data_IF_040194491238
#
_entry.id   IF_040194491238
#
_cell.length_a   1.000
_cell.length_b   1.000
_cell.length_c   1.000
_cell.angle_alpha   90.00
_cell.angle_beta   90.00
_cell.angle_gamma   90.00
#
_symmetry.space_group_name_H-M   'P 1'
#
loop_
_entity.id
_entity.type
_entity.pdbx_description
1 polymer ?
#
# COMPACT_ATOMS: atom_id res chain seq x y z
N UNK A 1 6.20 18.33 20.23
CA UNK A 1 4.83 18.47 19.11
C UNK A 1 5.66 18.60 17.68
N UNK A 2 5.38 17.94 16.84
CA UNK A 2 5.62 17.79 15.56
C UNK A 2 5.36 19.56 14.28
N UNK A 3 6.19 20.19 13.92
CA UNK A 3 5.41 21.16 13.07
C UNK A 3 6.65 21.35 11.97
N UNK A 4 6.06 22.03 10.90
CA UNK A 4 6.29 22.21 9.75
C UNK A 4 5.98 23.99 9.36
N UNK A 5 7.28 24.66 9.07
CA UNK A 5 6.22 25.81 8.55
C UNK A 5 7.10 25.90 6.88
N UNK A 6 5.97 26.02 6.15
CA UNK A 6 6.13 26.82 4.75
C UNK A 6 6.38 28.50 4.67
N UNK A 7 7.05 28.54 3.73
CA UNK A 7 7.09 30.39 2.87
C UNK A 7 7.02 30.63 1.82
N UNK A 8 6.17 31.62 1.69
CA UNK A 8 6.32 31.82 -0.13
C UNK A 8 7.31 32.90 -0.28
N UNK A 9 8.63 33.29 0.26
CA UNK A 9 9.91 34.39 0.40
C UNK A 9 10.88 33.39 0.41
N UNK A 10 11.92 33.33 -0.05
CA UNK A 10 13.59 32.57 0.62
C UNK A 10 13.46 33.30 2.06
N UNK A 11 14.49 32.44 3.09
CA UNK A 11 14.89 32.80 4.24
C UNK A 11 13.64 33.30 4.85
N UNK A 12 12.17 32.66 4.84
CA UNK A 12 11.57 32.36 5.93
C UNK A 12 10.80 34.10 5.86
N UNK A 13 10.55 34.87 4.51
CA UNK A 13 10.24 35.82 4.18
C UNK A 13 8.69 35.72 3.80
N UNK A 14 8.28 37.05 3.67
CA UNK A 14 6.71 36.58 3.25
C UNK A 14 5.65 35.92 3.70
N UNK A 15 4.38 35.52 2.93
CA UNK A 15 3.14 35.04 3.90
C UNK A 15 4.02 33.49 3.78
N UNK A 16 3.98 32.90 5.44
CA UNK A 16 4.30 31.57 6.03
C UNK A 16 2.65 31.02 6.36
N UNK A 17 2.97 29.79 6.41
CA UNK A 17 2.21 28.79 6.97
C UNK A 17 2.35 27.34 7.92
N UNK A 18 1.71 27.75 8.95
CA UNK A 18 2.85 26.71 9.80
C UNK A 18 1.31 25.32 10.23
N UNK A 19 2.15 24.28 9.99
CA UNK A 19 0.87 22.86 10.53
C UNK A 19 1.85 22.36 11.58
N UNK A 20 0.98 21.83 12.32
CA UNK A 20 1.02 21.11 13.34
C UNK A 20 0.54 19.67 13.56
N UNK A 21 1.53 18.90 14.18
CA UNK A 21 1.16 17.32 14.31
C UNK A 21 1.26 16.85 13.34
N UNK A 22 1.13 15.19 13.46
CA UNK A 22 1.51 14.85 12.36
C UNK A 22 -0.07 14.60 11.01
N UNK A 23 0.52 15.06 10.12
CA UNK A 23 -0.66 15.31 9.11
C UNK A 23 -0.59 15.10 7.81
N UNK A 24 -1.42 14.89 6.50
CA UNK A 24 -0.90 15.10 5.33
C UNK A 24 -1.90 16.25 4.67
N UNK A 25 -1.33 16.72 4.07
CA UNK A 25 -1.86 17.48 2.94
C UNK A 25 -1.72 17.25 1.16
N UNK A 26 -3.10 16.35 0.84
CA UNK A 26 -3.16 16.02 -0.64
C UNK A 26 -2.97 16.92 -1.78
N UNK A 27 -3.69 17.99 -1.56
CA UNK A 27 -4.04 19.10 -2.19
C UNK A 27 -3.84 20.47 -1.86
N UNK A 28 -2.39 21.12 -1.97
CA UNK A 28 -2.14 22.78 -1.55
C UNK A 28 -2.34 23.47 -2.14
N UNK A 29 -3.11 23.53 -3.58
CA UNK A 29 -3.84 24.25 -3.83
C UNK A 29 -5.62 24.84 -3.16
N UNK A 30 -5.75 23.99 -2.63
CA UNK A 30 -6.75 24.50 -1.31
C UNK A 30 -6.43 25.30 -0.14
N UNK A 31 -5.15 24.89 0.12
CA UNK A 31 -4.74 25.61 1.52
C UNK A 31 -4.16 26.94 1.24
N UNK A 32 -4.19 27.87 1.99
CA UNK A 32 -4.05 29.26 2.05
C UNK A 32 -3.32 30.09 3.14
N UNK A 33 -2.51 30.78 2.29
CA UNK A 33 -1.34 31.30 3.76
C UNK A 33 -2.34 32.20 4.57
N UNK A 34 -3.22 32.64 4.44
CA UNK A 34 -4.29 33.35 4.91
C UNK A 34 -5.84 32.73 4.81
N UNK A 35 -6.61 33.14 5.50
CA UNK A 35 -7.38 32.34 5.46
C UNK A 35 -8.98 32.88 4.74
N UNK A 36 -8.51 34.65 4.63
CA UNK A 36 -9.07 35.87 3.69
C UNK A 36 -8.39 36.31 2.60
N UNK A 37 -7.04 35.55 2.13
CA UNK A 37 -6.79 35.83 0.95
C UNK A 37 -6.65 34.54 -0.03
N UNK A 38 -6.55 34.78 -1.34
CA UNK A 38 -6.98 33.32 -2.03
C UNK A 38 -5.44 32.68 -2.76
N UNK A 39 -4.60 33.62 -1.56
CA UNK A 39 -2.89 32.96 -2.44
C UNK A 39 -2.63 31.60 -1.85
N UNK A 40 -3.03 30.34 -2.37
CA UNK A 40 -2.75 29.34 -1.99
C UNK A 40 -1.02 28.69 -1.99
N UNK A 41 -1.20 27.82 -1.25
CA UNK A 41 0.45 26.83 -1.22
C UNK A 41 0.94 26.47 -2.23
N UNK A 42 0.17 26.28 -3.33
CA UNK A 42 0.60 25.45 -4.62
C UNK A 42 1.43 25.93 -5.75
N UNK A 43 3.06 25.57 -5.65
CA UNK A 43 3.79 25.64 -6.48
C UNK A 43 3.97 27.59 -6.07
N UNK A 44 4.34 28.47 -4.81
CA UNK A 44 4.79 29.31 -4.25
C UNK A 44 5.40 29.13 -3.12
N UNK A 45 5.61 27.91 -2.49
CA UNK A 45 6.82 27.50 -1.23
C UNK A 45 7.99 27.67 -1.72
N UNK A 46 8.99 28.72 -1.06
CA UNK A 46 10.16 29.17 -1.45
C UNK A 46 11.61 28.66 -0.33
N UNK A 47 10.61 28.86 0.90
CA UNK A 47 11.57 28.15 2.12
C UNK A 47 10.75 27.32 2.52
N UNK A 48 11.54 26.39 3.56
CA UNK A 48 10.89 25.53 4.60
C UNK A 48 11.82 25.47 5.77
N UNK A 49 11.10 25.16 7.45
CA UNK A 49 11.25 25.07 8.36
C UNK A 49 10.91 23.55 8.94
N UNK A 50 11.47 23.00 9.86
CA UNK A 50 10.81 21.57 10.54
C UNK A 50 11.32 22.43 12.13
N UNK A 51 10.71 21.85 12.88
CA UNK A 51 11.42 21.62 14.28
C UNK A 51 11.73 20.26 14.60
N UNK A 52 12.30 20.42 15.86
CA UNK A 52 13.22 18.95 16.33
C UNK A 52 12.76 17.78 16.36
N UNK A 53 11.16 17.89 16.15
CA UNK A 53 10.19 16.46 16.20
C UNK A 53 9.91 16.20 14.78
N UNK A 54 9.88 16.99 13.32
CA UNK A 54 8.64 17.32 12.17
C UNK A 54 10.04 16.36 11.16
N UNK A 55 9.20 15.22 11.06
CA UNK A 55 9.70 14.61 9.34
C UNK A 55 8.70 15.16 8.31
N UNK A 56 9.27 15.48 7.50
CA UNK A 56 8.44 15.76 6.28
C UNK A 56 8.86 15.50 4.94
N UNK A 57 7.96 14.68 4.09
CA UNK A 57 8.15 14.10 3.03
C UNK A 57 7.17 15.42 1.86
N UNK A 58 7.58 15.93 1.69
CA UNK A 58 6.87 16.69 -0.09
C UNK A 58 6.80 16.30 -0.95
N UNK A 59 6.06 16.40 -2.40
CA UNK A 59 5.78 16.29 -3.33
C UNK A 59 5.44 17.38 -4.51
N UNK A 60 6.29 16.71 -5.44
CA UNK A 60 5.78 18.16 -6.53
C UNK A 60 4.64 17.77 -7.62
N UNK A 61 3.61 16.69 -6.76
CA UNK A 61 2.47 16.56 -7.70
C UNK A 61 0.81 16.16 -6.50
N UNK A 62 0.34 16.56 -6.80
CA UNK A 62 -1.00 16.41 -5.93
C UNK A 62 -0.82 14.77 -5.29
N UNK A 63 -1.94 14.23 -4.84
CA UNK A 63 -1.80 12.66 -3.61
C UNK A 63 -0.64 11.99 -3.39
N UNK A 64 0.14 13.11 -2.45
CA UNK A 64 1.60 12.63 -2.57
C UNK A 64 2.31 12.05 -3.58
N UNK A 65 2.28 11.99 -4.99
CA UNK A 65 2.88 11.32 -5.89
C UNK A 65 4.22 12.70 -6.96
N UNK A 66 4.48 12.05 -7.74
CA UNK A 66 5.67 12.66 -8.27
C UNK A 66 6.88 12.52 -7.90
N UNK A 67 8.03 13.86 -8.03
CA UNK A 67 9.29 13.35 -7.28
C UNK A 67 8.87 14.10 -5.80
N UNK A 68 10.16 13.83 -4.69
CA UNK A 68 9.85 13.83 -3.57
C UNK A 68 10.76 14.59 -2.75
N UNK A 69 11.29 15.18 -1.75
CA UNK A 69 12.18 15.86 -1.02
C UNK A 69 11.50 15.23 0.50
N UNK A 70 12.98 14.68 0.83
CA UNK A 70 12.73 14.32 2.31
C UNK A 70 13.04 15.46 2.89
N UNK A 71 12.50 15.79 4.01
CA UNK A 71 13.08 17.01 4.92
C UNK A 71 13.06 16.62 6.42
N UNK A 72 14.49 16.34 7.09
CA UNK A 72 14.15 15.49 8.44
C UNK A 72 14.13 16.54 9.30
N UNK A 73 13.36 16.12 10.84
CA UNK A 73 13.90 17.29 12.03
C UNK A 73 14.78 18.21 11.55
N UNK A 74 14.58 19.36 12.36
CA UNK A 74 15.46 20.38 12.45
C UNK A 74 16.13 21.32 11.10
N UNK A 75 15.51 21.10 10.04
CA UNK A 75 16.43 21.47 8.70
C UNK A 75 15.40 22.74 8.60
N UNK A 76 16.09 23.99 8.06
CA UNK A 76 16.29 25.37 7.94
C UNK A 76 16.51 25.27 6.42
N UNK A 77 16.10 25.35 5.40
CA UNK A 77 15.88 25.06 4.33
C UNK A 77 15.78 26.56 3.62
N UNK A 78 16.36 27.60 3.38
CA UNK A 78 16.51 29.31 3.09
C UNK A 78 16.44 29.06 1.81
N UNK A 79 16.33 28.75 0.88
CA UNK A 79 16.20 28.39 -0.18
C UNK A 79 16.11 26.90 -1.23
N UNK A 80 14.61 26.70 -1.65
CA UNK A 80 14.55 25.51 -2.59
C UNK A 80 14.93 25.53 -3.85
N UNK A 81 15.56 26.56 -4.80
CA UNK A 81 16.54 26.66 -5.53
C UNK A 81 17.38 25.94 -5.47
N UNK A 82 18.51 25.91 -3.94
CA UNK A 82 19.54 24.96 -3.74
C UNK A 82 19.25 23.95 -3.82
N UNK A 83 17.93 23.07 -3.83
CA UNK A 83 17.83 21.55 -3.84
C UNK A 83 17.21 20.64 -4.79
N UNK A 84 17.60 19.71 -5.61
CA UNK A 84 17.24 19.86 -6.74
C UNK A 84 16.12 18.69 -7.11
N UNK A 85 15.48 18.57 -7.90
CA UNK A 85 14.34 17.44 -8.20
C UNK A 85 14.43 16.93 -9.28
N UNK A 86 14.98 15.69 -8.89
CA UNK A 86 15.44 14.38 -10.04
C UNK A 86 16.34 15.16 -11.32
N UNK A 87 16.01 14.49 -12.39
CA UNK A 87 16.91 15.52 -13.34
C UNK A 87 15.86 16.39 -14.17
N UNK A 88 15.16 17.04 -13.11
CA UNK A 88 13.98 17.74 -13.89
C UNK A 88 13.97 19.61 -12.95
N UNK A 89 15.13 20.09 -12.52
CA UNK A 89 15.63 21.56 -11.87
C UNK A 89 15.41 21.37 -10.49
N UNK A 90 15.34 22.17 -9.70
CA UNK A 90 14.54 22.22 -8.51
C UNK A 90 13.66 22.42 -7.35
N UNK A 91 13.61 22.39 -6.49
CA UNK A 91 11.87 22.21 -5.66
C UNK A 91 11.63 24.50 -5.43
N UNK A 92 12.19 24.94 -5.95
CA UNK A 92 11.54 26.21 -5.79
C UNK A 92 10.11 26.20 -6.66
N UNK A 93 8.95 26.54 -5.85
CA UNK A 93 8.07 26.96 -6.29
C UNK A 93 7.27 25.34 -6.98
N UNK A 94 7.51 24.49 -6.52
CA UNK A 94 7.08 22.55 -6.94
C UNK A 94 6.72 22.02 -6.12
N UNK A 95 6.28 22.74 -4.54
CA UNK A 95 5.59 21.86 -3.75
C UNK A 95 3.79 21.49 -3.82
N UNK A 96 3.45 20.72 -3.87
CA UNK A 96 1.49 20.25 -4.56
C UNK A 96 1.67 19.76 -3.12
N UNK A 97 1.96 19.27 -2.54
CA UNK A 97 1.67 18.12 -1.47
C UNK A 97 2.74 17.55 -0.14
N UNK A 98 1.86 17.74 1.20
CA UNK A 98 3.33 16.54 1.59
C UNK A 98 2.33 16.06 2.72
N UNK A 99 3.08 14.78 3.86
CA UNK A 99 2.97 14.25 4.84
C UNK A 99 4.33 15.21 5.75
N UNK A 100 3.79 14.77 7.15
CA UNK A 100 4.40 14.99 7.93
C UNK A 100 4.16 14.23 9.38
N UNK A 101 5.14 13.67 9.68
CA UNK A 101 5.52 12.79 11.18
C UNK A 101 6.20 12.97 12.26
N UNK A 102 5.45 12.59 13.09
CA UNK A 102 6.05 12.67 14.81
C UNK A 102 7.92 12.04 15.21
N UNK A 103 7.64 11.29 14.29
CA UNK A 103 8.68 10.42 14.51
C UNK A 103 9.28 9.90 12.74
N UNK A 104 10.74 9.44 12.88
CA UNK A 104 11.08 9.20 11.84
C UNK A 104 10.66 7.91 11.32
N UNK A 105 9.70 7.65 9.79
CA UNK A 105 9.15 6.65 9.51
C UNK A 105 10.20 5.39 9.12
N UNK A 106 10.14 4.24 9.44
CA UNK A 106 11.11 3.04 9.33
C UNK A 106 11.51 2.85 7.31
N UNK A 107 10.23 3.89 6.89
CA UNK A 107 10.69 3.68 5.44
C UNK A 107 11.55 5.00 5.14
N UNK A 108 11.96 5.74 5.90
CA UNK A 108 12.51 7.57 5.24
C UNK A 108 13.60 7.10 4.13
N UNK A 109 14.15 6.09 4.75
CA UNK A 109 15.41 5.82 3.42
C UNK A 109 14.91 5.51 2.09
N UNK A 110 13.87 4.65 1.91
CA UNK A 110 13.61 3.67 0.57
C UNK A 110 12.94 4.71 -0.50
N UNK A 111 13.32 4.54 -1.76
CA UNK A 111 13.15 5.03 -2.76
C UNK A 111 12.02 4.12 -3.73
N UNK A 112 10.45 4.78 -4.15
CA UNK A 112 9.74 6.02 -2.82
C UNK A 112 10.22 5.68 -1.79
N UNK A 113 9.78 6.64 -0.50
CA UNK A 113 9.67 6.33 0.92
C UNK A 113 8.28 6.16 1.54
N UNK A 114 8.11 4.83 1.53
CA UNK A 114 7.02 4.49 1.63
C UNK A 114 7.13 2.66 1.82
N UNK A 115 6.18 2.14 2.91
CA UNK A 115 6.19 0.54 2.53
C UNK A 115 6.23 0.20 1.16
N UNK A 116 7.40 -1.18 0.79
CA UNK A 116 7.25 -1.56 -0.46
C UNK A 116 7.28 -3.26 -0.73
N UNK A 117 6.82 -3.48 -1.45
CA UNK A 117 6.62 -5.32 -2.00
C UNK A 117 8.41 -5.32 -2.11
N UNK A 118 8.68 -5.89 -1.61
CA UNK A 118 10.19 -6.79 -2.10
C UNK A 118 9.53 -7.80 -3.05
N UNK A 119 9.86 -7.17 -4.05
CA UNK A 119 9.38 -8.49 -5.75
C UNK A 119 10.14 -9.66 -5.64
N UNK A 120 11.57 -9.48 -5.17
CA UNK A 120 11.83 -10.77 -5.30
C UNK A 120 11.47 -11.93 -4.47
N UNK A 121 11.43 -11.37 -2.76
CA UNK A 121 11.17 -12.03 -2.05
C UNK A 121 9.63 -12.72 -2.39
N UNK A 122 8.69 -11.55 -2.87
CA UNK A 122 7.30 -12.26 -3.40
C UNK A 122 7.31 -13.37 -4.39
N UNK A 123 7.78 -12.55 -5.48
CA UNK A 123 8.47 -14.24 -6.24
C UNK A 123 8.67 -15.43 -6.03
N UNK A 124 9.44 -15.50 -4.86
CA UNK A 124 10.24 -17.08 -4.27
C UNK A 124 9.57 -17.60 -3.45
N UNK A 125 8.09 -16.61 -2.86
CA UNK A 125 6.88 -17.60 -2.28
C UNK A 125 6.47 -18.11 -2.89
N UNK A 126 6.46 -18.35 -4.15
CA UNK A 126 5.67 -19.13 -5.38
C UNK A 126 6.86 -20.17 -6.01
N UNK A 127 7.23 -21.14 -4.82
CA UNK A 127 8.38 -21.88 -5.36
C UNK A 127 8.34 -22.44 -7.05
N UNK A 128 7.05 -23.03 -7.28
CA UNK A 128 6.75 -24.20 -8.37
C UNK A 128 6.14 -23.09 -9.58
N UNK A 129 6.48 -21.88 -9.17
CA UNK A 129 6.11 -20.84 -10.07
C UNK A 129 7.12 -21.07 -12.01
N UNK A 130 6.65 -20.73 -12.66
CA UNK A 130 7.17 -20.38 -13.99
C UNK A 130 7.56 -19.49 -14.65
N UNK A 131 8.27 -19.14 -15.93
CA UNK A 131 7.99 -17.91 -16.70
C UNK A 131 7.07 -18.38 -17.87
N UNK A 132 5.97 -17.48 -18.07
CA UNK A 132 4.78 -17.44 -18.87
C UNK A 132 5.35 -16.82 -19.94
N UNK A 133 5.86 -17.65 -21.04
CA UNK A 133 6.03 -16.37 -22.20
C UNK A 133 5.25 -15.84 -22.79
N UNK A 134 4.40 -15.72 -22.49
CA UNK A 134 3.08 -15.21 -23.29
C UNK A 134 3.30 -13.63 -22.24
N UNK A 135 3.80 -13.49 -21.19
CA UNK A 135 3.95 -12.41 -20.22
C UNK A 135 4.73 -11.66 -20.19
N UNK A 136 5.56 -12.40 -20.57
CA UNK A 136 7.67 -11.95 -20.52
C UNK A 136 7.95 -11.37 -19.14
N UNK A 137 7.50 -12.10 -17.96
CA UNK A 137 7.59 -11.56 -16.89
C UNK A 137 6.52 -10.99 -15.98
N UNK A 138 5.89 -10.58 -16.73
CA UNK A 138 4.38 -9.53 -15.97
C UNK A 138 3.92 -10.12 -15.21
N UNK A 139 3.65 -11.47 -15.09
CA UNK A 139 3.21 -12.28 -13.62
C UNK A 139 3.99 -13.22 -12.84
N UNK A 140 3.80 -14.14 -12.16
CA UNK A 140 4.23 -15.11 -11.92
C UNK A 140 3.06 -16.07 -12.58
N UNK A 141 3.18 -17.27 -13.15
CA UNK A 141 2.69 -17.90 -13.59
C UNK A 141 2.78 -19.26 -13.15
N UNK A 142 2.03 -20.23 -12.15
CA UNK A 142 1.88 -21.12 -11.83
C UNK A 142 0.84 -22.35 -11.48
N UNK A 143 0.80 -23.50 -11.87
CA UNK A 143 -0.03 -25.05 -12.44
C UNK A 143 -0.33 -25.53 -10.55
N UNK A 144 -1.92 -25.70 -10.91
CA UNK A 144 -2.65 -26.75 -9.26
C UNK A 144 -3.22 -27.49 -10.31
N UNK A 145 -2.79 -28.58 -10.58
CA UNK A 145 -2.88 -29.82 -11.15
C UNK A 145 -3.37 -29.17 -12.71
N UNK A 146 -4.57 -29.15 -13.74
CA UNK A 146 -4.56 -29.21 -15.31
C UNK A 146 -4.95 -27.39 -15.33
N UNK A 147 -5.14 -26.97 -13.88
CA UNK A 147 -5.38 -25.23 -13.81
C UNK A 147 -4.14 -24.37 -13.81
N UNK A 148 -3.91 -23.70 -14.63
CA UNK A 148 -3.13 -22.23 -14.59
C UNK A 148 -4.04 -21.42 -14.03
N UNK A 149 -2.70 -20.43 -13.48
CA UNK A 149 -3.12 -19.06 -12.74
C UNK A 149 -1.75 -18.16 -13.23
N UNK A 150 -2.17 -16.72 -12.91
CA UNK A 150 -1.26 -15.89 -12.55
C UNK A 150 -1.60 -15.45 -11.89
N UNK A 151 -0.51 -14.18 -11.14
CA UNK A 151 -0.50 -13.27 -10.13
C UNK A 151 0.12 -12.39 -10.47
N UNK A 152 -0.07 -11.22 -11.33
CA UNK A 152 0.53 -10.00 -11.46
C UNK A 152 1.46 -9.12 -10.28
N UNK A 153 2.35 -8.87 -10.83
CA UNK A 153 2.91 -7.53 -9.57
C UNK A 153 2.21 -6.99 -8.75
N UNK A 154 2.16 -6.86 -7.47
CA UNK A 154 1.27 -5.54 -7.18
C UNK A 154 1.36 -4.31 -7.49
N UNK A 155 0.65 -3.46 -7.96
CA UNK A 155 0.82 -2.25 -8.86
C UNK A 155 0.67 -1.06 -7.49
N UNK A 156 1.50 -0.03 -7.39
CA UNK A 156 1.18 0.94 -6.45
C UNK A 156 -0.06 1.79 -6.44
N UNK A 157 -0.89 2.18 -5.87
CA UNK A 157 -2.00 2.27 -5.94
C UNK A 157 -2.21 4.51 -5.55
N UNK A 158 -2.53 4.01 -4.35
CA UNK A 158 -2.53 5.60 -3.82
C UNK A 158 -1.68 5.28 -2.27
N UNK A 159 -1.77 6.56 -2.11
CA UNK A 159 -1.44 6.66 -0.76
C UNK A 159 -1.66 7.57 0.68
N UNK A 160 -2.26 7.92 2.02
CA UNK A 160 -1.89 8.62 2.24
C UNK A 160 -0.82 8.82 3.35
N UNK A 161 -1.04 9.41 5.10
CA UNK A 161 -1.02 9.57 6.14
C UNK A 161 -0.24 8.56 6.59
N UNK A 162 -1.16 7.60 6.81
CA UNK A 162 -1.27 6.57 7.60
C UNK A 162 -1.28 5.06 6.92
N UNK A 163 -1.29 5.27 5.42
CA UNK A 163 -1.36 4.06 4.39
C UNK A 163 -0.95 4.30 3.29
N UNK A 164 -0.51 3.03 2.80
CA UNK A 164 0.24 2.87 1.52
C UNK A 164 -0.80 1.91 0.45
N UNK A 165 -1.07 1.91 -0.24
CA UNK A 165 -2.19 0.80 -1.38
C UNK A 165 -1.68 0.41 -2.60
N UNK A 166 -1.94 -0.93 -2.49
CA UNK A 166 -0.98 -1.54 -4.01
C UNK A 166 -2.47 -2.53 -4.70
N UNK A 167 -2.82 -1.81 -5.88
CA UNK A 167 -3.33 -2.82 -6.40
C UNK A 167 -2.84 -4.34 -7.15
N UNK A 168 -3.78 -5.42 -6.90
CA UNK A 168 -3.55 -6.67 -6.66
C UNK A 168 -4.28 -7.08 -8.04
N UNK A 169 -3.74 -8.08 -8.86
CA UNK A 169 -4.73 -8.30 -10.03
C UNK A 169 -4.35 -9.73 -9.94
N UNK A 170 -5.29 -10.76 -10.19
CA UNK A 170 -4.71 -12.51 -10.56
C UNK A 170 -5.41 -12.74 -11.68
N UNK A 171 -5.08 -13.76 -12.64
CA UNK A 171 -6.40 -14.76 -13.31
C UNK A 171 -6.44 -16.23 -13.32
N UNK A 172 -6.80 -16.43 -13.55
CA UNK A 172 -7.15 -18.16 -13.66
C UNK A 172 -7.39 -18.26 -15.01
N UNK A 173 -6.42 -19.23 -16.05
CA UNK A 173 -7.52 -19.46 -16.97
C UNK A 173 -7.76 -20.72 -17.07
N UNK A 174 -9.53 -20.07 -18.16
CA UNK A 174 -9.57 -20.87 -18.20
C UNK A 174 -9.72 -21.59 -19.78
N UNK A 175 -9.62 -22.65 -20.02
CA UNK A 175 -9.01 -23.48 -20.93
C UNK A 175 -10.69 -23.97 -22.15
N UNK A 176 -11.57 -23.79 -21.89
CA UNK A 176 -13.15 -23.58 -22.68
C UNK A 176 -13.42 -22.04 -22.29
N UNK A 177 -13.05 -21.16 -21.90
CA UNK A 177 -13.87 -20.00 -21.90
C UNK A 177 -12.77 -18.74 -21.76
N UNK A 178 -13.44 -17.63 -21.33
CA UNK A 178 -12.61 -16.56 -20.89
C UNK A 178 -11.97 -16.37 -19.63
N UNK A 179 -11.28 -15.91 -19.26
CA UNK A 179 -10.08 -16.00 -17.89
C UNK A 179 -11.21 -15.87 -16.75
N UNK A 180 -11.06 -16.44 -15.58
CA UNK A 180 -11.94 -15.68 -14.48
C UNK A 180 -10.37 -15.00 -13.65
N UNK A 181 -11.14 -13.52 -13.49
CA UNK A 181 -10.24 -12.63 -12.81
C UNK A 181 -10.26 -12.47 -11.18
N UNK A 182 -9.29 -11.93 -10.59
CA UNK A 182 -9.50 -11.87 -9.18
C UNK A 182 -9.08 -10.41 -9.02
N UNK A 183 -9.43 -9.14 -8.62
CA UNK A 183 -9.32 -7.61 -8.43
C UNK A 183 -9.47 -6.96 -6.64
N UNK A 184 -8.21 -6.39 -6.40
CA UNK A 184 -8.49 -5.88 -4.83
C UNK A 184 -7.69 -5.08 -4.82
N UNK A 185 -7.18 -3.92 -3.64
CA UNK A 185 -6.48 -3.06 -3.37
C UNK A 185 -5.93 -3.67 -1.89
N UNK A 186 -4.79 -4.04 -1.98
CA UNK A 186 -4.13 -4.02 -0.08
C UNK A 186 -3.65 -2.96 0.38
N UNK A 187 -4.18 -2.73 1.45
CA UNK A 187 -3.48 -1.04 2.23
C UNK A 187 -2.68 -1.71 3.04
N UNK A 188 -1.52 -1.34 3.48
CA UNK A 188 -0.62 -1.23 4.60
C UNK A 188 -0.52 -0.01 5.17
N UNK A 189 -0.73 -0.22 6.35
CA UNK A 189 -0.10 0.85 7.16
C UNK A 189 1.41 1.29 6.97
N UNK A 190 2.24 2.12 7.79
CA UNK A 190 3.29 2.97 7.51
C UNK A 190 4.17 1.60 8.15
N UNK A 191 3.82 0.88 9.11
CA UNK A 191 4.66 -0.45 9.42
C UNK A 191 4.99 -1.24 8.56
N UNK A 192 4.26 -1.41 7.89
CA UNK A 192 4.34 -2.56 6.86
C UNK A 192 3.18 -3.68 6.83
N UNK A 193 1.94 -3.73 7.77
CA UNK A 193 1.27 -4.49 8.44
C UNK A 193 -0.19 -4.46 7.55
N UNK A 194 -0.86 -5.35 7.10
CA UNK A 194 -2.11 -5.19 6.02
C UNK A 194 -2.97 -4.81 7.06
N UNK A 195 -3.81 -3.85 6.88
CA UNK A 195 -4.78 -3.05 7.40
C UNK A 195 -5.99 -3.45 6.40
N UNK A 196 -5.98 -3.38 5.56
CA UNK A 196 -7.23 -3.83 4.77
C UNK A 196 -7.14 -4.17 3.09
N UNK A 197 -8.42 -5.04 3.26
CA UNK A 197 -8.35 -4.81 1.52
C UNK A 197 -9.98 -4.80 1.07
N UNK A 198 -9.79 -3.61 -0.05
CA UNK A 198 -10.58 -2.73 -0.53
C UNK A 198 -11.04 -3.41 -2.32
N UNK A 199 -12.69 -2.86 -2.13
CA UNK A 199 -12.56 -3.04 -3.83
C UNK A 199 -12.35 -4.58 -4.05
N UNK A 200 -12.84 -5.52 -3.26
CA UNK A 200 -12.53 -6.74 -4.06
C UNK A 200 -13.62 -7.16 -5.29
N UNK A 201 -13.12 -7.62 -5.94
CA UNK A 201 -13.70 -7.96 -7.03
C UNK A 201 -13.37 -9.14 -8.07
N UNK A 202 -14.64 -10.15 -7.91
CA UNK A 202 -14.11 -11.43 -8.72
C UNK A 202 -15.21 -11.77 -9.81
N UNK A 203 -14.85 -11.65 -11.02
CA UNK A 203 -15.33 -11.68 -12.22
C UNK A 203 -15.07 -13.44 -13.04
N UNK A 204 -16.02 -13.83 -13.18
CA UNK A 204 -16.03 -14.89 -14.25
C UNK A 204 -15.86 -14.70 -16.04
N UNK A 205 -14.80 -15.90 -16.36
CA UNK A 205 -14.82 -15.76 -17.59
C UNK A 205 -15.49 -17.11 -17.99
N UNK A 206 -15.96 -17.50 -17.32
CA UNK A 206 -16.34 -19.43 -17.31
C UNK A 206 -17.42 -19.48 -17.60
N UNK A 207 -18.10 -20.50 -17.93
CA UNK A 207 -19.85 -20.71 -18.42
C UNK A 207 -20.38 -21.17 -16.74
N UNK A 208 -19.83 -20.96 -15.86
CA UNK A 208 -19.89 -21.09 -14.40
C UNK A 208 -20.41 -20.42 -13.36
N UNK A 209 -21.01 -20.14 -12.52
CA UNK A 209 -21.75 -19.18 -11.44
C UNK A 209 -20.64 -19.41 -9.80
N UNK A 210 -20.11 -18.05 -10.15
CA UNK A 210 -19.10 -17.73 -8.61
C UNK A 210 -20.72 -17.39 -7.75
N UNK A 211 -20.55 -17.98 -6.40
CA UNK A 211 -21.86 -17.87 -5.69
C UNK A 211 -21.53 -17.23 -4.35
N UNK A 212 -22.63 -15.99 -4.43
CA UNK A 212 -22.08 -14.68 -3.63
C UNK A 212 -21.10 -14.95 -1.73
N UNK A 213 -21.81 -16.41 -1.49
CA UNK A 213 -20.79 -16.58 -0.11
C UNK A 213 -19.54 -16.89 -0.54
N UNK A 214 -18.91 -17.37 -1.41
CA UNK A 214 -17.37 -17.05 -2.08
C UNK A 214 -16.94 -16.01 -1.37
N UNK A 215 -17.77 -14.52 -1.78
CA UNK A 215 -16.94 -13.50 -1.64
C UNK A 215 -17.62 -12.76 -0.68
N UNK A 216 -18.31 -13.11 0.11
CA UNK A 216 -18.89 -13.07 1.25
C UNK A 216 -17.35 -13.39 2.56
N UNK A 217 -17.40 -14.93 1.86
CA UNK A 217 -16.21 -15.41 3.00
C UNK A 217 -14.83 -14.89 2.39
N UNK A 218 -14.27 -13.99 1.46
CA UNK A 218 -12.95 -12.91 1.27
C UNK A 218 -13.37 -12.16 2.31
N UNK A 219 -14.59 -11.52 2.17
CA UNK A 219 -14.68 -9.87 2.96
C UNK A 219 -14.81 -10.45 4.58
N UNK A 220 -15.36 -11.37 5.30
CA UNK A 220 -14.53 -11.90 6.41
C UNK A 220 -13.54 -12.33 6.91
N UNK A 221 -12.67 -12.60 6.03
CA UNK A 221 -11.20 -13.31 6.04
C UNK A 221 -10.54 -11.92 6.42
N UNK A 222 -10.55 -10.35 5.39
CA UNK A 222 -10.54 -9.28 5.20
C UNK A 222 -10.23 -8.54 6.70
N UNK A 223 -11.56 -8.20 6.87
CA UNK A 223 -11.79 -8.14 8.14
C UNK A 223 -10.97 -8.50 9.67
N UNK A 224 -11.14 -9.70 9.70
CA UNK A 224 -10.69 -10.90 10.40
C UNK A 224 -8.80 -10.89 10.95
N UNK A 225 -8.46 -10.42 9.29
CA UNK A 225 -7.08 -10.49 9.36
C UNK A 225 -6.44 -8.57 9.68
N UNK A 226 -7.40 -7.83 9.66
CA UNK A 226 -7.04 -6.53 10.05
C UNK A 226 -7.10 -6.39 12.09
N UNK A 227 -8.12 -7.20 12.34
CA UNK A 227 -8.47 -7.13 13.66
C UNK A 227 -6.78 -7.80 14.34
N UNK A 228 -6.25 -9.35 13.66
CA UNK A 228 -5.34 -9.69 14.39
C UNK A 228 -4.12 -9.26 14.37
N UNK A 229 -3.78 -8.45 13.48
CA UNK A 229 -2.64 -7.61 13.12
C UNK A 229 -2.29 -6.75 14.33
N UNK A 230 -3.65 -5.69 14.30
CA UNK A 230 -3.83 -4.98 15.48
C UNK A 230 -3.16 -5.56 16.76
N UNK A 231 -3.31 -7.19 17.34
CA UNK A 231 -3.15 -7.56 18.31
C UNK A 231 -1.75 -7.76 18.70
N UNK A 232 -1.06 -8.12 17.24
CA UNK A 232 0.83 -8.10 17.39
C UNK A 232 1.53 -7.06 17.21
N UNK A 233 0.73 -5.55 17.06
CA UNK A 233 1.75 -4.42 17.12
C UNK A 233 1.93 -3.69 18.38
N UNK A 234 1.00 -4.44 19.72
CA UNK A 234 0.71 -4.34 20.72
C UNK A 234 1.67 -4.35 21.65
N UNK A 235 2.40 -5.73 21.08
CA UNK A 235 3.75 -6.26 21.86
C UNK A 235 3.72 -7.88 22.18
N UNK A 236 5.17 -8.35 21.68
CA UNK A 236 4.94 -9.57 22.28
C UNK A 236 5.06 -10.09 24.09
N UNK A 237 3.92 -10.21 24.12
CA UNK A 237 4.29 -11.15 25.87
C UNK A 237 4.09 -12.17 25.99
N UNK A 238 3.85 -13.33 26.53
CA UNK A 238 3.71 -14.66 27.00
C UNK A 238 1.56 -15.21 26.08
N UNK A 239 1.64 -14.80 25.51
CA UNK A 239 0.06 -14.73 24.73
C UNK A 239 0.30 -15.33 23.43
N UNK A 240 1.41 -15.01 23.05
CA UNK A 240 1.57 -15.80 21.62
C UNK A 240 1.13 -17.17 20.68
N UNK A 241 0.62 -17.77 21.78
CA UNK A 241 0.60 -19.16 21.58
C UNK A 241 -1.66 -19.26 21.34
N UNK A 242 -1.85 -18.48 22.34
CA UNK A 242 -3.25 -17.96 22.54
C UNK A 242 -3.47 -16.94 20.73
N UNK A 243 -3.25 -16.53 20.67
CA UNK A 243 -3.42 -15.27 19.38
C UNK A 243 -2.93 -16.29 17.65
N UNK A 244 -1.77 -16.92 18.14
CA UNK A 244 -1.71 -18.58 17.23
C UNK A 244 -3.00 -19.08 16.78
N UNK A 245 -2.96 -19.49 18.20
CA UNK A 245 -4.61 -20.70 17.83
C UNK A 245 -5.99 -20.17 17.44
N UNK A 246 -6.05 -18.72 17.99
CA UNK A 246 -7.10 -18.41 17.32
C UNK A 246 -6.99 -18.12 15.97
N UNK A 247 -6.11 -17.18 15.04
CA UNK A 247 -5.53 -17.29 13.84
C UNK A 247 -5.56 -18.41 13.08
N UNK A 248 -5.20 -19.77 14.00
CA UNK A 248 -4.62 -21.09 13.06
C UNK A 248 -6.57 -21.81 13.05
N UNK A 249 -7.21 -21.24 14.04
CA UNK A 249 -8.54 -21.63 13.84
C UNK A 249 -9.58 -20.83 12.54
N UNK A 250 -9.28 -19.36 12.70
CA UNK A 250 -9.66 -18.93 11.60
C UNK A 250 -9.37 -19.22 10.13
N UNK A 251 -7.88 -19.71 10.06
CA UNK A 251 -7.70 -20.05 9.10
C UNK A 251 -8.29 -21.74 8.71
N UNK A 252 -8.79 -22.32 9.83
CA UNK A 252 -9.15 -23.90 9.81
C UNK A 252 -10.64 -23.53 9.84
N UNK A 253 -11.57 -22.52 9.73
CA UNK A 253 -13.00 -21.96 9.61
C UNK A 253 -12.68 -21.73 8.10
N UNK A 254 -12.28 -21.24 7.64
CA UNK A 254 -11.79 -20.76 6.35
C UNK A 254 -11.31 -21.64 5.54
N UNK A 255 -10.81 -22.62 5.84
CA UNK A 255 -10.10 -23.97 4.95
C UNK A 255 -11.45 -24.84 4.64
N UNK A 256 -12.02 -25.06 6.71
CA UNK A 256 -13.27 -25.87 6.30
C UNK A 256 -14.33 -25.33 5.76
N UNK A 257 -14.72 -24.01 5.64
CA UNK A 257 -15.66 -23.77 4.59
C UNK A 257 -15.51 -23.79 3.27
N UNK A 258 -14.19 -23.31 2.56
CA UNK A 258 -13.55 -23.70 1.31
C UNK A 258 -13.73 -25.30 1.18
N UNK A 259 -13.53 -26.00 2.09
CA UNK A 259 -13.37 -27.69 1.69
C UNK A 259 -15.23 -28.31 1.40
N UNK A 260 -16.00 -27.54 2.36
CA UNK A 260 -17.23 -27.85 2.32
C UNK A 260 -18.43 -26.91 0.97
N UNK A 261 -17.71 -25.87 0.61
CA UNK A 261 -17.80 -25.65 -0.77
C UNK A 261 -17.49 -26.71 -2.03
N UNK A 262 -16.27 -26.61 -1.80
CA UNK A 262 -15.50 -27.37 -3.03
C UNK A 262 -16.12 -29.03 -3.07
N UNK A 263 -16.54 -29.57 -1.80
CA UNK A 263 -17.27 -31.02 -1.61
C UNK A 263 -18.16 -30.63 -2.52
N UNK A 264 -18.79 -30.18 -2.92
CA UNK A 264 -20.48 -29.40 -3.77
C UNK A 264 -19.93 -29.36 -4.93
N UNK A 265 -18.86 -29.34 -5.51
CA UNK A 265 -19.24 -28.94 -7.07
C UNK A 265 -17.88 -29.17 -8.05
N UNK A 266 -16.74 -30.45 -7.22
CA UNK A 266 -15.64 -31.36 -7.69
C UNK A 266 -16.05 -31.91 -8.86
N UNK A 267 -16.24 -30.97 -9.97
CA UNK A 267 -16.01 -31.15 -11.26
C UNK A 267 -15.73 -29.91 -12.61
N UNK A 268 -14.95 -28.86 -12.06
CA UNK A 268 -14.76 -27.65 -12.69
C UNK A 268 -13.76 -27.13 -12.77
N UNK A 269 -12.68 -28.14 -13.59
CA UNK A 269 -11.80 -27.31 -14.10
C UNK A 269 -10.85 -26.21 -13.49
N UNK A 270 -10.79 -26.27 -12.32
CA UNK A 270 -9.74 -25.07 -11.77
C UNK A 270 -10.13 -24.05 -10.72
N UNK A 271 -11.34 -24.02 -11.00
CA UNK A 271 -11.93 -22.38 -10.41
C UNK A 271 -12.02 -22.59 -9.33
N UNK A 272 -12.55 -23.35 -8.18
CA UNK A 272 -12.89 -23.43 -7.17
C UNK A 272 -11.65 -23.13 -5.87
N UNK A 273 -10.41 -23.68 -6.85
CA UNK A 273 -8.83 -23.43 -6.41
C UNK A 273 -8.47 -22.20 -6.48
N UNK A 274 -9.04 -21.78 -7.20
CA UNK A 274 -8.78 -19.76 -7.48
C UNK A 274 -9.01 -19.19 -5.96
N UNK A 275 -9.75 -19.25 -5.00
CA UNK A 275 -10.11 -18.53 -3.75
C UNK A 275 -8.83 -19.28 -3.10
N UNK A 276 -8.82 -20.03 -2.51
CA UNK A 276 -7.33 -20.13 -1.83
C UNK A 276 -5.84 -19.82 -3.07
N UNK A 277 -6.12 -19.70 -4.24
CA UNK A 277 -5.33 -18.86 -4.70
C UNK A 277 -4.58 -17.31 -4.18
N UNK A 278 -5.97 -16.89 -3.42
CA UNK A 278 -6.14 -15.82 -3.45
C UNK A 278 -5.66 -15.29 -2.43
N UNK A 279 -5.53 -16.21 -1.74
CA UNK A 279 -5.74 -16.04 -0.03
C UNK A 279 -4.45 -16.31 0.38
N UNK A 280 -3.75 -17.42 -0.08
CA UNK A 280 -2.43 -17.35 -0.54
C UNK A 280 -1.27 -16.45 -1.06
N UNK A 281 -1.89 -15.74 -1.78
CA UNK A 281 -1.22 -14.43 -2.57
C UNK A 281 -1.63 -13.08 -2.01
N UNK A 282 -2.66 -12.95 -0.96
CA UNK A 282 -2.69 -12.39 0.18
C UNK A 282 -1.35 -12.12 1.29
N UNK A 283 -1.31 -13.84 1.64
CA UNK A 283 -0.66 -13.78 2.86
C UNK A 283 0.91 -14.02 2.21
N UNK A 284 0.98 -14.39 0.94
CA UNK A 284 2.61 -13.92 0.48
C UNK A 284 2.88 -12.88 0.05
N UNK A 285 2.28 -11.97 -0.21
CA UNK A 285 2.17 -10.23 -0.11
C UNK A 285 2.60 -9.69 0.66
N UNK A 286 1.77 -10.16 2.70
CA UNK A 286 1.94 -9.55 3.43
C UNK A 286 3.25 -9.88 3.81
N UNK A 287 3.95 -11.02 3.45
CA UNK A 287 5.13 -11.40 4.33
C UNK A 287 6.55 -10.86 3.21
N UNK A 288 6.08 -10.26 1.83
CA UNK A 288 7.20 -9.70 1.23
C UNK A 288 6.55 -7.95 1.58
N UNK A 289 6.10 -7.44 2.27
CA UNK A 289 6.35 -5.91 2.59
C UNK A 289 7.14 -5.55 3.37
N UNK A 290 8.06 -4.85 3.26
CA UNK A 290 9.04 -4.04 3.70
C UNK A 290 8.73 -2.74 4.36
N UNK A 291 9.04 -2.06 5.44
CA UNK A 291 8.53 -1.05 5.74
C UNK A 291 9.59 -0.25 6.61
N UNK A 292 10.64 -1.13 6.41
CA UNK A 292 12.01 -0.73 7.45
C UNK A 292 11.67 -0.41 8.81
N UNK A 293 12.73 -0.76 9.48
CA UNK A 293 12.62 -0.30 11.09
C UNK A 293 13.32 1.26 11.82
N UNK A 294 12.39 1.44 12.61
CA UNK A 294 13.05 2.50 13.26
C UNK A 294 13.93 2.28 14.17
N UNK A 295 14.94 2.85 14.42
CA UNK A 295 16.23 2.55 15.37
C UNK A 295 15.67 3.39 16.51
#
# INVERSE_FOLDING_TARGET
MCSVSFFSGTSYTDNGKAYNGAQGQADLGTQYYKADDKDDLKNDIQSVQTDDSGWVIVFDELNYQGNFLLIPHNSNITDLEAYPRGDSGDWKKQIQSFLMYDAQPGFWDFNPPMPQINEATFSKLFPDSYEDDKLAGAAIAYNIEDSVYRIYMPTFSWRDINSTCYYVHLDHENSAATDDHAEFYAVFDNNGNLTDIQNFNWSEGGAFNITSNAVDAIEDIVSLTGDLLDVVTDGVSTEVADVFNDVFSVSCKIFNFACGQIYKYTDNGGVFYFLPVIIHTINRLTCSVNAGTVD
#
